data_IF_041153400175
#
_entry.id   IF_041153400175
#
_cell.length_a   1.000
_cell.length_b   1.000
_cell.length_c   1.000
_cell.angle_alpha   90.00
_cell.angle_beta   90.00
_cell.angle_gamma   90.00
#
_symmetry.space_group_name_H-M   'P 1'
#
loop_
_entity.id
_entity.type
_entity.pdbx_description
1 polymer ?
#
# COMPACT_ATOMS: atom_id res chain seq x y z
N UNK A 1 4.98 0.59 35.67
CA UNK A 1 5.03 -0.72 35.19
C UNK A 1 6.60 -0.57 34.54
N UNK A 2 7.37 -1.80 34.64
CA UNK A 2 8.49 -1.75 34.24
C UNK A 2 8.52 -2.00 33.09
N UNK A 3 9.48 -1.80 31.66
CA UNK A 3 9.41 -2.25 30.71
C UNK A 3 9.25 -3.38 30.27
N UNK A 4 9.76 -4.57 31.14
CA UNK A 4 9.57 -6.06 30.53
C UNK A 4 8.05 -6.58 30.81
N UNK A 5 7.37 -5.69 31.83
CA UNK A 5 6.11 -6.07 31.85
C UNK A 5 5.40 -5.23 31.09
N UNK A 6 5.68 -4.36 29.92
CA UNK A 6 4.75 -3.59 28.47
C UNK A 6 5.33 -4.73 27.75
N UNK A 7 6.38 -4.74 27.47
CA UNK A 7 6.66 -6.11 26.50
C UNK A 7 5.93 -7.37 26.75
N UNK A 8 5.57 -8.27 27.54
CA UNK A 8 4.96 -9.12 27.87
C UNK A 8 3.69 -9.00 27.67
N UNK A 9 2.96 -7.43 27.80
CA UNK A 9 1.77 -7.05 27.68
C UNK A 9 1.53 -7.49 26.14
N UNK A 10 2.77 -6.75 25.36
CA UNK A 10 2.50 -6.77 24.00
C UNK A 10 2.50 -8.56 23.65
N UNK A 11 2.84 -9.16 23.85
CA UNK A 11 2.95 -9.87 23.07
C UNK A 11 2.21 -10.93 23.52
N UNK A 12 1.25 -11.11 24.05
CA UNK A 12 0.11 -11.25 25.35
C UNK A 12 -0.94 -11.34 24.01
N UNK A 13 -0.75 -9.70 23.57
CA UNK A 13 -1.84 -9.45 23.00
C UNK A 13 -1.53 -9.68 21.83
N UNK A 14 -0.22 -9.83 21.05
CA UNK A 14 0.19 -10.59 19.56
C UNK A 14 -0.56 -12.15 19.72
N UNK A 15 -0.40 -12.93 20.40
CA UNK A 15 -0.13 -14.19 20.49
C UNK A 15 -1.72 -14.87 20.55
N UNK A 16 -2.92 -13.73 21.26
CA UNK A 16 -4.18 -14.01 21.31
C UNK A 16 -4.82 -12.80 19.86
N UNK A 17 -4.04 -12.88 18.78
CA UNK A 17 -4.65 -12.22 17.89
C UNK A 17 -5.48 -10.74 17.94
N UNK A 18 -5.24 -9.87 19.46
CA UNK A 18 -5.54 -8.94 19.09
C UNK A 18 -5.19 -7.73 18.49
N UNK A 19 -5.50 -6.73 17.91
CA UNK A 19 -5.18 -5.64 17.07
C UNK A 19 -4.37 -4.53 18.15
N UNK A 20 -3.33 -4.21 17.56
CA UNK A 20 -2.40 -3.02 18.25
C UNK A 20 -3.02 -2.00 17.40
N UNK A 21 -3.23 -0.95 18.57
CA UNK A 21 -3.99 0.27 18.14
C UNK A 21 -3.22 1.23 18.69
N UNK A 22 -3.24 2.78 17.77
CA UNK A 22 -2.33 3.94 18.05
C UNK A 22 -2.01 4.05 18.93
N UNK A 23 -2.83 3.80 19.84
CA UNK A 23 -2.89 4.42 21.55
C UNK A 23 -2.29 3.45 22.65
N UNK A 24 -2.00 2.22 21.98
CA UNK A 24 -1.43 1.15 22.43
C UNK A 24 -0.29 1.30 22.63
N UNK A 25 0.30 0.86 23.76
CA UNK A 25 1.79 0.81 24.05
C UNK A 25 2.29 -0.40 22.81
N UNK A 26 3.44 -0.11 22.39
CA UNK A 26 4.38 -1.05 21.39
C UNK A 26 5.56 -0.58 21.05
N UNK A 27 6.60 -1.95 21.23
CA UNK A 27 7.71 -1.77 21.06
C UNK A 27 8.45 -0.84 20.11
N UNK A 28 9.33 0.16 20.21
CA UNK A 28 10.00 0.84 19.46
C UNK A 28 10.34 0.23 18.01
N UNK A 29 10.89 -0.48 18.14
CA UNK A 29 11.30 -1.35 16.68
C UNK A 29 9.94 -1.72 15.81
N UNK A 30 8.75 -2.17 16.98
CA UNK A 30 7.66 -2.55 15.51
C UNK A 30 7.00 -1.37 15.17
N UNK A 31 6.92 -0.23 16.06
CA UNK A 31 6.89 0.99 15.73
C UNK A 31 7.27 1.24 14.26
N UNK A 32 9.01 1.23 14.09
CA UNK A 32 9.59 1.60 13.36
C UNK A 32 9.44 1.08 11.84
N UNK A 33 9.36 -0.30 12.28
CA UNK A 33 9.25 -1.48 11.16
C UNK A 33 7.53 -1.12 10.26
N UNK A 34 7.06 -1.03 11.13
CA UNK A 34 5.73 -0.98 10.92
C UNK A 34 4.98 0.66 9.74
N UNK A 35 5.89 2.06 10.41
CA UNK A 35 6.05 3.04 9.69
C UNK A 35 6.91 2.65 8.30
N UNK A 36 8.00 2.25 7.94
CA UNK A 36 8.88 1.86 6.99
C UNK A 36 7.79 0.80 5.82
N UNK A 37 7.35 -0.28 6.19
CA UNK A 37 6.38 -1.16 5.84
C UNK A 37 5.45 0.02 5.41
N UNK A 38 4.38 0.58 5.75
CA UNK A 38 3.48 1.36 5.52
C UNK A 38 3.57 2.60 4.54
N UNK A 39 4.82 2.73 5.09
CA UNK A 39 5.29 4.20 4.23
C UNK A 39 5.49 3.48 3.22
N UNK A 40 6.48 3.01 2.80
CA UNK A 40 6.79 2.23 1.55
C UNK A 40 6.13 1.69 0.54
N UNK A 41 4.76 0.93 1.34
CA UNK A 41 3.32 0.62 0.57
C UNK A 41 2.51 1.83 0.14
N UNK A 42 2.96 3.05 0.78
CA UNK A 42 2.09 4.36 0.28
C UNK A 42 2.87 4.88 -0.77
N UNK A 43 4.15 4.70 -0.66
CA UNK A 43 5.00 5.47 -1.71
C UNK A 43 5.05 4.39 -3.26
N UNK A 44 4.51 3.46 -3.04
CA UNK A 44 4.23 2.51 -4.12
C UNK A 44 3.22 2.53 -4.91
N UNK A 45 2.04 3.09 -4.08
CA UNK A 45 0.56 3.47 -5.15
C UNK A 45 1.05 4.59 -5.78
N UNK A 46 1.56 5.44 -4.96
CA UNK A 46 2.14 7.38 -5.78
C UNK A 46 2.63 6.87 -7.19
N UNK A 47 3.82 5.67 -6.95
CA UNK A 47 4.81 5.53 -7.91
C UNK A 47 4.43 4.86 -8.91
N UNK A 48 3.56 4.01 -8.59
CA UNK A 48 2.37 3.23 -9.29
C UNK A 48 2.09 3.63 -10.55
N UNK A 49 1.18 4.81 -10.14
CA UNK A 49 0.27 5.39 -10.88
C UNK A 49 1.18 6.23 -12.43
N UNK A 50 2.76 6.23 -12.05
CA UNK A 50 3.37 6.97 -13.26
C UNK A 50 3.31 6.15 -14.76
N UNK A 51 3.75 4.36 -14.58
CA UNK A 51 3.92 3.64 -15.78
C UNK A 51 2.33 3.63 -16.10
N UNK A 52 1.48 3.51 -15.44
CA UNK A 52 0.05 3.61 -16.12
C UNK A 52 -0.35 4.96 -16.43
N UNK A 53 -0.06 6.20 -15.74
CA UNK A 53 -0.54 7.67 -16.42
C UNK A 53 0.14 7.90 -17.91
N UNK A 54 1.33 7.04 -18.13
CA UNK A 54 1.93 7.12 -19.33
C UNK A 54 0.82 7.01 -20.61
N UNK A 55 -0.01 5.84 -19.82
CA UNK A 55 -0.91 5.26 -21.16
C UNK A 55 -2.55 5.82 -21.08
N UNK A 56 -3.01 7.00 -20.16
CA UNK A 56 -4.08 6.90 -20.20
C UNK A 56 -4.08 8.45 -21.24
N UNK A 57 -3.51 9.03 -22.36
CA UNK A 57 -3.81 9.90 -23.24
C UNK A 57 -4.03 8.98 -24.22
N UNK A 58 -3.12 7.67 -24.18
CA UNK A 58 -2.98 6.60 -25.73
C UNK A 58 -3.96 5.45 -25.59
N UNK A 59 -4.46 5.07 -24.44
CA UNK A 59 -5.42 4.07 -24.64
C UNK A 59 -6.14 3.84 -25.70
N UNK A 60 -6.04 2.66 -26.37
CA UNK A 60 -6.87 2.11 -27.90
C UNK A 60 -8.34 2.55 -27.80
N UNK A 61 -9.06 2.54 -27.22
CA UNK A 61 -10.40 2.70 -26.69
C UNK A 61 -10.96 3.71 -25.72
N UNK A 62 -11.85 4.59 -26.16
CA UNK A 62 -12.43 4.89 -24.39
C UNK A 62 -13.02 4.35 -23.08
N UNK A 63 -13.50 3.05 -24.05
CA UNK A 63 -13.97 1.97 -22.55
C UNK A 63 -12.75 1.80 -21.91
N UNK A 64 -11.66 1.19 -22.32
CA UNK A 64 -10.13 0.90 -21.58
C UNK A 64 -9.45 2.36 -20.89
N UNK A 65 -9.74 3.78 -21.80
CA UNK A 65 -9.11 5.09 -21.21
C UNK A 65 -9.98 5.02 -19.60
N UNK A 66 -11.05 5.12 -19.97
CA UNK A 66 -12.20 5.22 -18.78
C UNK A 66 -11.82 4.20 -17.63
N UNK A 67 -11.42 3.10 -17.78
CA UNK A 67 -11.12 2.20 -16.92
C UNK A 67 -9.69 2.24 -16.07
N UNK A 68 -8.81 2.78 -16.86
CA UNK A 68 -7.39 3.06 -16.82
C UNK A 68 -7.53 4.48 -15.44
N UNK A 69 -8.16 5.19 -15.79
CA UNK A 69 -8.54 6.88 -14.93
C UNK A 69 -8.98 5.87 -13.99
N UNK A 70 -9.85 5.33 -13.94
CA UNK A 70 -10.92 4.60 -12.35
C UNK A 70 -9.72 4.02 -11.37
N UNK A 71 -8.73 3.64 -12.38
CA UNK A 71 -7.62 2.64 -11.74
C UNK A 71 -6.78 3.41 -11.18
N UNK A 72 -5.95 4.34 -12.15
CA UNK A 72 -5.25 5.38 -11.27
C UNK A 72 -5.66 6.49 -10.59
N UNK A 73 -6.93 6.38 -10.65
CA UNK A 73 -7.44 7.78 -9.37
C UNK A 73 -7.75 6.60 -8.02
N UNK A 74 -8.33 5.26 -7.86
CA UNK A 74 -7.88 4.59 -6.82
C UNK A 74 -6.73 4.39 -6.47
N UNK A 75 -5.71 4.52 -7.08
CA UNK A 75 -4.65 4.13 -6.61
C UNK A 75 -3.77 5.52 -5.57
N UNK A 76 -4.28 6.52 -6.36
CA UNK A 76 -3.90 7.86 -5.45
C UNK A 76 -5.03 7.57 -3.92
N UNK A 77 -6.04 7.10 -3.92
CA UNK A 77 -7.08 6.95 -2.93
C UNK A 77 -6.42 5.93 -1.90
N UNK A 78 -5.70 4.76 -2.38
CA UNK A 78 -4.95 3.77 -1.55
C UNK A 78 -3.96 4.38 -0.73
N UNK A 79 -3.42 5.42 -1.54
CA UNK A 79 -1.81 5.96 -0.88
C UNK A 79 -2.34 7.06 0.14
N UNK A 80 -3.07 7.41 -0.50
CA UNK A 80 -4.17 8.52 1.04
C UNK A 80 -4.43 7.54 2.44
N UNK A 81 -4.90 6.03 2.24
CA UNK A 81 -5.69 5.47 3.05
C UNK A 81 -4.26 4.69 3.76
N UNK A 82 -3.02 4.45 3.37
CA UNK A 82 -1.72 4.26 3.56
C UNK A 82 -1.10 4.95 4.25
N UNK A 83 -1.11 6.19 4.13
CA UNK A 83 -0.36 7.39 4.67
C UNK A 83 -0.90 7.49 5.99
N UNK A 84 -2.27 7.97 5.71
CA UNK A 84 -3.40 8.19 6.91
C UNK A 84 -2.67 7.23 8.09
N UNK A 85 -2.82 5.40 7.70
CA UNK A 85 -2.66 4.73 8.75
C UNK A 85 -0.84 4.72 9.36
N UNK A 86 0.01 5.17 8.03
CA UNK A 86 1.45 5.23 8.69
C UNK A 86 1.38 6.98 9.78
N UNK A 87 0.68 7.38 9.68
CA UNK A 87 1.04 8.91 10.61
C UNK A 87 0.74 8.74 11.75
N UNK A 88 -0.61 7.74 12.15
CA UNK A 88 -1.00 6.92 13.48
C UNK A 88 0.08 6.48 14.19
N UNK A 89 1.10 5.91 13.50
CA UNK A 89 2.43 5.74 14.35
C UNK A 89 3.19 6.72 14.55
N UNK A 90 2.89 8.26 14.42
CA UNK A 90 3.66 9.01 14.75
C UNK A 90 4.69 10.08 13.70
N UNK A 91 4.69 9.58 12.18
CA UNK A 91 5.25 10.61 11.39
C UNK A 91 4.59 10.98 10.86
N UNK A 92 5.43 12.18 9.63
CA UNK A 92 4.17 13.18 9.23
C UNK A 92 3.61 12.34 7.56
N UNK A 93 2.80 12.47 6.76
CA UNK A 93 2.94 12.58 5.60
C UNK A 93 4.01 13.22 4.54
N UNK A 94 4.04 14.42 4.87
CA UNK A 94 5.45 15.12 4.67
C UNK A 94 6.88 14.53 4.56
N UNK A 95 7.09 14.16 5.62
CA UNK A 95 8.27 13.51 6.28
C UNK A 95 8.66 12.33 5.58
N UNK A 96 7.32 11.41 5.12
CA UNK A 96 7.27 10.05 4.48
C UNK A 96 7.64 10.69 3.22
N UNK A 97 7.27 11.51 2.57
CA UNK A 97 7.38 12.14 1.32
C UNK A 97 8.72 12.88 0.95
N UNK A 98 9.20 13.69 1.63
CA UNK A 98 10.72 13.66 1.64
C UNK A 98 11.70 12.61 1.73
N UNK A 99 11.32 11.68 2.47
CA UNK A 99 12.58 10.72 2.55
C UNK A 99 12.01 9.59 1.32
N UNK A 100 11.12 9.51 0.41
CA UNK A 100 10.72 9.31 -0.92
C UNK A 100 11.53 9.84 -1.59
N UNK A 101 11.13 11.08 -1.98
CA UNK A 101 12.01 12.20 -2.74
C UNK A 101 13.83 11.82 -2.71
N UNK A 102 14.17 11.66 -1.83
CA UNK A 102 15.40 12.08 -1.12
C UNK A 102 15.98 10.49 -1.50
N UNK A 103 15.18 9.64 -1.52
CA UNK A 103 15.56 8.15 -1.94
C UNK A 103 16.03 7.28 -0.73
N UNK A 104 15.87 7.89 0.61
CA UNK A 104 15.52 7.48 1.78
C UNK A 104 14.80 6.04 2.03
N UNK A 105 13.69 6.26 1.95
CA UNK A 105 13.10 5.30 1.57
C UNK A 105 12.46 4.27 0.35
N UNK A 106 11.70 3.45 0.26
CA UNK A 106 11.66 2.51 -1.46
C UNK A 106 9.97 2.57 -1.63
N UNK A 107 10.23 1.99 -2.59
CA UNK A 107 8.55 1.79 -3.51
C UNK A 107 8.88 0.20 -4.18
N UNK A 108 7.95 -0.25 -4.48
CA UNK A 108 7.85 -1.72 -5.04
C UNK A 108 8.72 -1.28 -6.46
N UNK A 109 9.87 -2.36 -6.13
CA UNK A 109 10.78 -2.69 -7.31
C UNK A 109 10.53 -2.12 -9.16
N UNK A 110 8.95 -3.11 -9.06
CA UNK A 110 8.09 -3.18 -9.77
C UNK A 110 7.45 -1.76 -11.17
N UNK A 111 7.61 -0.38 -10.32
CA UNK A 111 7.34 0.44 -11.19
C UNK A 111 8.92 1.46 -11.51
N UNK A 112 10.02 0.06 -11.63
CA UNK A 112 11.16 1.18 -12.49
C UNK A 112 10.65 0.48 -14.10
N UNK A 113 10.34 -0.49 -14.50
CA UNK A 113 10.02 -0.97 -15.52
C UNK A 113 9.17 -0.11 -16.45
N UNK A 114 9.76 0.28 -17.93
CA UNK A 114 8.96 0.98 -18.35
C UNK A 114 7.51 0.76 -19.22
N UNK A 115 6.80 0.71 -19.41
CA UNK A 115 5.38 0.45 -20.15
C UNK A 115 5.68 0.82 -21.32
N UNK A 116 6.15 0.23 -22.55
CA UNK A 116 6.23 0.46 -24.18
C UNK A 116 5.66 0.00 -24.86
N UNK A 117 4.34 -0.24 -24.65
CA UNK A 117 3.30 -1.05 -25.05
C UNK A 117 2.29 -0.97 -25.04
N UNK A 118 0.66 -0.46 -25.70
CA UNK A 118 -0.45 -1.14 -24.57
C UNK A 118 -0.72 -2.33 -24.39
N UNK A 119 -0.18 -3.45 -24.57
CA UNK A 119 -0.11 -4.64 -24.03
C UNK A 119 0.27 -4.42 -22.26
N UNK A 120 1.51 -3.72 -22.32
CA UNK A 120 1.72 -3.76 -20.63
C UNK A 120 0.76 -3.11 -19.88
N UNK A 121 -0.09 -2.60 -20.04
CA UNK A 121 -1.13 -1.93 -19.42
C UNK A 121 -2.11 -3.10 -19.18
N UNK A 122 -2.26 -4.12 -19.89
CA UNK A 122 -3.13 -5.72 -19.23
C UNK A 122 -2.09 -6.63 -18.55
N UNK A 123 -0.70 -5.87 -18.97
CA UNK A 123 0.14 -7.15 -18.11
C UNK A 123 0.19 -6.59 -16.81
N UNK A 124 0.36 -5.32 -16.67
CA UNK A 124 0.63 -4.54 -15.25
C UNK A 124 -1.00 -4.90 -14.26
N UNK A 125 -2.42 -4.63 -14.74
CA UNK A 125 -3.37 -4.52 -14.13
C UNK A 125 -3.35 -6.30 -13.65
N UNK A 126 -2.97 -7.03 -14.81
CA UNK A 126 -2.80 -8.66 -14.77
C UNK A 126 -2.15 -9.46 -13.19
N UNK A 127 -0.76 -9.60 -13.62
CA UNK A 127 0.22 -9.64 -13.12
C UNK A 127 0.82 -9.20 -12.19
N UNK A 128 1.03 -7.76 -12.01
CA UNK A 128 1.57 -6.70 -10.99
C UNK A 128 0.18 -6.50 -9.91
N UNK A 129 -0.66 -6.41 -9.86
CA UNK A 129 -1.82 -5.99 -9.59
C UNK A 129 -2.51 -7.75 -9.13
N UNK A 130 -2.04 -8.88 -9.54
CA UNK A 130 -1.99 -9.56 -8.88
C UNK A 130 -1.22 -10.91 -8.01
N UNK A 131 -0.18 -10.20 -7.98
CA UNK A 131 0.90 -10.25 -7.09
C UNK A 131 0.67 -9.24 -5.66
N UNK A 132 0.17 -7.96 -5.81
CA UNK A 132 0.19 -7.30 -5.14
C UNK A 132 -1.29 -7.45 -4.12
N UNK A 133 -2.22 -8.29 -4.77
CA UNK A 133 -3.45 -8.95 -4.34
C UNK A 133 -3.37 -9.70 -3.26
N UNK A 134 -2.29 -10.76 -3.90
CA UNK A 134 -1.29 -11.85 -3.02
C UNK A 134 -1.27 -11.75 -1.52
N UNK A 135 -0.25 -10.41 -1.83
CA UNK A 135 0.91 -9.76 -0.79
C UNK A 135 -0.58 -9.07 0.64
N UNK A 136 -1.45 -8.33 -0.28
CA UNK A 136 -2.24 -7.61 0.63
C UNK A 136 -3.92 -8.29 1.13
N UNK A 137 -4.05 -9.30 0.46
CA UNK A 137 -4.92 -9.97 0.80
C UNK A 137 -4.00 -11.11 2.35
N UNK A 138 -3.04 -11.53 2.82
CA UNK A 138 -2.32 -11.73 3.66
C UNK A 138 -2.03 -10.86 4.60
N UNK A 139 -1.61 -9.58 4.10
CA UNK A 139 -1.56 -8.65 5.19
C UNK A 139 -3.07 -7.78 5.65
N UNK A 140 -3.90 -8.21 5.36
CA UNK A 140 -5.89 -7.83 5.82
C UNK A 140 -5.78 -8.56 7.43
N UNK A 141 -4.85 -9.25 8.11
CA UNK A 141 -4.62 -10.01 9.48
C UNK A 141 -3.48 -9.39 10.01
N UNK A 142 -2.98 -8.60 9.53
CA UNK A 142 -1.53 -7.46 10.24
C UNK A 142 -2.00 -7.05 11.71
N UNK A 143 -1.18 -7.29 12.52
CA UNK A 143 -1.61 -7.06 13.95
C UNK A 143 -1.91 -5.55 13.90
N UNK A 144 -1.03 -4.70 13.19
CA UNK A 144 -1.53 -2.97 13.74
C UNK A 144 -2.57 -2.91 13.05
N UNK A 145 -3.90 -2.74 13.70
CA UNK A 145 -4.81 -2.52 13.27
C UNK A 145 -5.29 -1.10 12.94
N UNK A 146 -4.93 0.22 12.43
CA UNK A 146 -4.93 1.18 11.05
C UNK A 146 -4.58 0.10 10.01
N UNK A 147 -3.37 -0.39 9.85
CA UNK A 147 -3.08 -0.84 8.42
C UNK A 147 -3.89 -2.19 8.12
N UNK A 148 -4.33 -2.98 9.13
CA UNK A 148 -5.50 -4.39 8.70
C UNK A 148 -6.54 -3.41 8.01
N UNK A 149 -7.02 -2.61 8.51
CA UNK A 149 -8.47 -1.76 8.31
C UNK A 149 -8.30 -1.27 6.76
N UNK A 150 -7.01 -0.51 6.49
CA UNK A 150 -6.75 -0.06 4.90
C UNK A 150 -6.90 -0.82 4.22
N UNK A 151 -6.09 -2.03 4.28
CA UNK A 151 -5.68 -3.30 3.46
C UNK A 151 -7.49 -3.77 3.28
N UNK A 152 -8.19 -3.78 3.80
CA UNK A 152 -9.43 -4.77 4.05
C UNK A 152 -10.07 -3.76 3.00
N UNK A 153 -10.16 -2.32 2.99
CA UNK A 153 -10.74 -1.55 1.93
C UNK A 153 -9.78 -1.69 0.24
N UNK A 154 -8.46 -1.38 0.34
CA UNK A 154 -8.03 -2.10 -0.87
C UNK A 154 -8.31 -3.12 -1.84
N UNK A 155 -7.91 -4.25 -0.55
CA UNK A 155 -8.34 -5.15 -1.63
C UNK A 155 -9.88 -5.69 -2.04
N UNK A 156 -10.55 -4.85 -1.44
CA UNK A 156 -11.94 -4.53 -2.25
C UNK A 156 -11.98 -4.11 -3.42
N UNK A 157 -11.54 -2.84 -3.72
CA UNK A 157 -11.14 -2.08 -4.74
C UNK A 157 -10.16 -2.72 -5.49
N UNK A 158 -8.94 -3.09 -5.49
CA UNK A 158 -8.15 -3.58 -6.34
C UNK A 158 -8.54 -4.46 -6.74
N UNK A 159 -9.47 -5.57 -6.44
CA UNK A 159 -9.87 -7.05 -7.22
C UNK A 159 -10.61 -6.71 -8.17
N UNK A 160 -11.34 -5.59 -8.48
CA UNK A 160 -12.04 -5.24 -9.78
C UNK A 160 -11.22 -4.98 -10.69
N UNK A 161 -10.34 -4.24 -10.64
CA UNK A 161 -9.17 -3.02 -11.35
C UNK A 161 -8.49 -4.49 -12.00
N UNK A 162 -7.96 -6.03 -10.68
CA UNK A 162 -7.27 -7.00 -11.39
C UNK A 162 -7.97 -7.86 -12.56
N UNK A 163 -8.95 -8.07 -12.43
CA UNK A 163 -10.23 -8.09 -13.08
C UNK A 163 -9.92 -7.76 -14.86
N UNK A 164 -9.96 -6.71 -14.83
CA UNK A 164 -10.24 -5.21 -15.68
C UNK A 164 -8.74 -5.33 -16.43
N UNK A 165 -7.74 -5.80 -15.72
CA UNK A 165 -6.25 -5.80 -16.49
C UNK A 165 -6.31 -7.64 -17.33
N UNK A 166 -6.85 -8.70 -17.00
CA UNK A 166 -7.11 -9.42 -17.47
C UNK A 166 -7.80 -9.66 -18.64
N UNK A 167 -9.27 -8.84 -18.60
CA UNK A 167 -10.18 -9.14 -20.16
C UNK A 167 -9.47 -7.83 -20.79
#
# INVERSE_FOLDING_TARGET
MQIHDLEAAFQEKINKEIKIEPRDWMPEAYRKTNVRQISQHAHSEIIGMLPEGNWISRAPTLKRKAILIAKVQDEAGHGLYLYAAAETLGTSRDQMLEDLNSGKAKYSSIFNYPTLTWADMGAVGWLVDGAAILNQVMLCRTSYGPYARALVRICKEESFHQRQGFE
#
